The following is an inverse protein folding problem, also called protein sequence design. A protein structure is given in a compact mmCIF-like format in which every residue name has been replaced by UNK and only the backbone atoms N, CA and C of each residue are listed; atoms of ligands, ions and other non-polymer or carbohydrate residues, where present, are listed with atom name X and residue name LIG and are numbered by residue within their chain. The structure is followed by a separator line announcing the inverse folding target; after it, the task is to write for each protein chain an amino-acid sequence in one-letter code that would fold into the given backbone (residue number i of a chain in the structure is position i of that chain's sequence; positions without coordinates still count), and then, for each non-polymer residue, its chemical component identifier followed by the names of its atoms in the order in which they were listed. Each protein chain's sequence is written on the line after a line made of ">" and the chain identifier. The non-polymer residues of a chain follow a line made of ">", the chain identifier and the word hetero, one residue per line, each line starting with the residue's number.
data_IF_265767177363
#
_entry.id   IF_265767177363
#
_cell.length_a   1.000
_cell.length_b   1.000
_cell.length_c   1.000
_cell.angle_alpha   90.00
_cell.angle_beta   90.00
_cell.angle_gamma   90.00
#
_symmetry.space_group_name_H-M   'P 1'
#
loop_
_entity.id
_entity.type
_entity.pdbx_description
1 polymer ?
#
# COMPACT_ATOMS: atom_id res chain seq x y z
N UNK A 1 -7.33 0.53 -20.69
CA UNK A 1 -7.77 -0.66 -19.51
C UNK A 1 -6.37 -0.88 -18.71
N UNK A 2 -6.51 -0.92 -17.70
CA UNK A 2 -5.78 -1.61 -16.77
C UNK A 2 -4.35 -1.17 -16.07
N UNK A 3 -4.38 0.17 -16.01
CA UNK A 3 -2.90 0.56 -15.76
C UNK A 3 -2.43 0.15 -14.31
N UNK A 4 -2.50 -1.14 -13.66
CA UNK A 4 -2.73 -1.00 -12.11
C UNK A 4 -1.71 -1.46 -11.76
N UNK A 5 -0.74 -0.94 -10.94
CA UNK A 5 -0.77 0.15 -10.75
C UNK A 5 0.20 0.63 -11.83
N UNK A 6 0.89 -0.48 -12.86
CA UNK A 6 1.85 -0.43 -13.58
C UNK A 6 3.22 -0.97 -13.44
N UNK A 7 4.49 -1.33 -13.82
CA UNK A 7 5.51 -2.11 -13.09
C UNK A 7 6.01 -0.48 -12.47
N UNK A 8 5.92 0.56 -13.04
CA UNK A 8 7.02 2.07 -13.08
C UNK A 8 6.17 2.36 -11.30
N UNK A 9 7.30 2.21 -10.54
CA UNK A 9 7.19 3.07 -8.87
C UNK A 9 6.97 3.81 -8.59
N UNK A 10 5.59 3.94 -8.53
CA UNK A 10 5.22 5.52 -8.23
C UNK A 10 5.64 5.77 -6.39
N UNK A 11 6.39 7.39 -5.86
CA UNK A 11 6.88 7.40 -4.95
C UNK A 11 5.84 8.29 -4.37
N UNK A 12 5.61 8.55 -2.70
CA UNK A 12 5.49 9.32 -2.47
C UNK A 12 5.17 9.53 -0.80
N UNK A 13 4.96 11.18 -0.51
CA UNK A 13 5.20 11.57 0.88
C UNK A 13 4.33 11.23 2.17
N UNK A 14 2.77 10.80 1.63
CA UNK A 14 1.70 10.40 2.51
C UNK A 14 0.78 9.51 1.51
N UNK A 15 0.34 8.70 2.33
CA UNK A 15 -0.53 7.78 2.32
C UNK A 15 -1.34 7.26 3.10
N UNK A 16 -3.15 7.53 2.71
CA UNK A 16 -4.41 7.03 3.31
C UNK A 16 -4.90 5.68 3.03
N UNK A 17 -4.53 5.23 4.26
CA UNK A 17 -4.99 3.51 4.03
C UNK A 17 -6.54 3.24 4.72
N UNK A 18 -7.14 2.75 3.81
CA UNK A 18 -8.56 2.47 4.54
C UNK A 18 -8.82 1.09 4.47
N UNK A 19 -8.37 0.55 5.20
CA UNK A 19 -9.17 -0.71 5.99
C UNK A 19 -10.64 -0.92 6.91
N UNK A 20 -11.92 -0.70 5.87
CA UNK A 20 -13.48 -1.24 5.70
C UNK A 20 -13.65 0.01 6.83
N UNK A 21 -13.79 0.15 8.63
CA UNK A 21 -14.42 1.37 9.30
C UNK A 21 -13.18 2.01 9.46
N UNK A 22 -11.91 1.69 9.40
CA UNK A 22 -10.96 2.47 9.76
C UNK A 22 -10.06 3.25 8.82
N UNK A 23 -8.99 4.70 8.79
CA UNK A 23 -9.15 5.10 7.90
C UNK A 23 -7.70 5.50 8.77
N UNK A 24 -6.02 5.33 8.19
CA UNK A 24 -5.09 5.72 8.62
C UNK A 24 -4.64 6.67 7.95
N UNK A 25 -3.60 7.52 7.97
CA UNK A 25 -2.32 8.41 7.29
C UNK A 25 -1.16 7.89 7.62
N UNK A 26 -0.34 7.76 6.84
CA UNK A 26 0.97 7.68 7.19
C UNK A 26 1.78 8.28 6.41
N UNK A 27 3.08 8.95 6.97
CA UNK A 27 3.56 9.91 6.33
C UNK A 27 5.22 9.39 6.50
N UNK A 28 6.09 9.59 5.34
CA UNK A 28 7.53 9.25 5.08
C UNK A 28 7.41 8.94 3.61
N UNK A 29 8.81 8.21 3.23
CA UNK A 29 8.94 7.64 1.93
C UNK A 29 8.27 6.55 1.36
N UNK A 30 6.74 6.77 1.08
CA UNK A 30 6.03 5.54 0.92
C UNK A 30 6.36 5.34 -1.01
N UNK A 31 5.99 3.88 -1.41
CA UNK A 31 6.43 3.58 -2.39
C UNK A 31 5.37 2.70 -3.16
N UNK A 32 4.42 2.96 -4.10
CA UNK A 32 3.78 1.58 -4.75
C UNK A 32 4.49 1.28 -6.25
N UNK A 33 4.04 -0.14 -6.32
CA UNK A 33 4.31 -0.78 -7.76
C UNK A 33 3.69 -1.65 -8.02
N UNK A 34 3.59 -2.15 -9.00
CA UNK A 34 2.45 -3.60 -9.36
C UNK A 34 3.62 -4.47 -10.27
N UNK A 35 3.70 -5.62 -9.40
CA UNK A 35 4.52 -6.73 -9.93
C UNK A 35 3.73 -7.97 -10.88
N UNK A 36 4.50 -8.63 -10.89
CA UNK A 36 3.56 -9.78 -11.55
C UNK A 36 4.24 -11.08 -10.65
N UNK A 37 3.63 -11.81 -10.33
CA UNK A 37 3.91 -13.03 -9.00
C UNK A 37 3.32 -14.27 -9.67
N UNK A 38 3.49 -15.21 -9.90
CA UNK A 38 3.22 -16.55 -10.40
C UNK A 38 2.31 -16.63 -11.93
N UNK A 39 2.22 -15.34 -12.41
CA UNK A 39 1.43 -14.77 -13.85
C UNK A 39 0.21 -13.73 -13.07
N UNK A 40 0.23 -13.72 -12.13
CA UNK A 40 -0.78 -12.66 -11.36
C UNK A 40 -0.33 -11.06 -10.86
N UNK A 41 -1.19 -10.34 -11.52
CA UNK A 41 -0.54 -9.08 -11.09
C UNK A 41 -0.91 -8.70 -9.81
N UNK A 42 -0.03 -8.22 -8.77
CA UNK A 42 0.12 -8.00 -7.44
C UNK A 42 0.21 -6.39 -7.49
N UNK A 43 -0.06 -6.04 -6.39
CA UNK A 43 0.55 -4.55 -6.12
C UNK A 43 0.77 -4.89 -4.65
N UNK A 44 2.38 -4.03 -4.41
CA UNK A 44 3.36 -4.16 -3.38
C UNK A 44 3.37 -2.39 -3.46
N UNK A 45 3.03 -1.98 -1.96
CA UNK A 45 2.57 -1.03 -1.33
C UNK A 45 3.92 -0.55 -0.09
N UNK A 46 4.79 -0.37 -0.26
CA UNK A 46 5.95 0.19 1.02
C UNK A 46 5.48 1.19 1.63
N UNK A 47 5.25 0.92 2.77
CA UNK A 47 5.24 2.12 4.06
C UNK A 47 6.31 2.07 4.86
N UNK A 48 7.01 3.21 5.15
CA UNK A 48 7.64 3.38 6.14
C UNK A 48 7.10 3.06 7.75
N UNK A 49 8.24 2.50 8.85
CA UNK A 49 7.81 1.50 9.53
C UNK A 49 6.64 2.14 10.80
N UNK A 50 5.93 1.74 10.17
CA UNK A 50 4.57 1.94 10.86
C UNK A 50 4.65 1.42 12.02
N UNK A 51 3.70 2.27 13.14
CA UNK A 51 3.42 2.26 14.44
C UNK A 51 2.89 0.80 14.54
N UNK A 52 2.80 0.26 15.52
CA UNK A 52 2.83 -0.82 16.24
C UNK A 52 1.34 -1.40 15.99
N UNK A 53 0.61 -0.84 16.11
CA UNK A 53 -1.00 -0.75 16.10
C UNK A 53 -1.85 -0.67 14.94
N UNK A 54 -0.92 0.52 14.03
CA UNK A 54 -1.48 0.73 12.50
C UNK A 54 -1.10 -0.65 11.72
N UNK A 55 -0.01 -1.19 12.07
CA UNK A 55 0.53 -2.25 11.35
C UNK A 55 -0.32 -3.65 12.06
N UNK A 56 -1.34 -3.88 13.09
CA UNK A 56 -1.84 -4.68 13.42
C UNK A 56 -3.28 -4.67 13.19
N UNK A 57 -3.77 -3.29 13.08
CA UNK A 57 -4.92 -3.31 11.96
C UNK A 57 -4.95 -3.84 10.85
N UNK A 58 -3.67 -3.33 9.71
CA UNK A 58 -3.76 -3.89 8.04
C UNK A 58 -3.68 -5.39 8.53
N UNK A 59 -2.75 -6.27 9.47
CA UNK A 59 -2.15 -7.80 9.59
C UNK A 59 -3.87 -8.15 9.60
N UNK A 60 -4.76 -7.39 10.33
CA UNK A 60 -6.27 -7.94 10.69
C UNK A 60 -6.94 -7.78 9.88
N UNK A 61 -7.05 -7.18 8.74
CA UNK A 61 -7.69 -6.62 7.38
C UNK A 61 -7.60 -7.74 6.16
N UNK A 62 -8.90 -8.01 5.98
CA UNK A 62 -8.95 -8.67 4.14
C UNK A 62 -8.70 -8.17 3.40
N UNK A 63 -9.53 -6.71 3.16
CA UNK A 63 -9.06 -5.46 2.08
C UNK A 63 -8.71 -4.31 2.27
N UNK A 64 -7.80 -3.92 1.81
CA UNK A 64 -7.59 -2.31 1.94
C UNK A 64 -7.54 -1.58 0.57
N UNK A 65 -7.89 -0.16 0.82
CA UNK A 65 -8.11 0.45 -0.35
C UNK A 65 -6.71 1.84 0.18
N UNK A 66 -5.80 2.10 -0.57
CA UNK A 66 -5.03 3.78 -0.28
C UNK A 66 -5.23 4.49 -1.44
N UNK A 67 -5.22 6.26 -0.82
CA UNK A 67 -4.82 7.49 -1.27
C UNK A 67 -3.18 7.44 -1.21
N UNK A 68 -2.60 7.70 -2.48
CA UNK A 68 -1.28 7.94 -2.56
C UNK A 68 -0.62 9.43 -2.29
N UNK A 69 -0.49 9.88 -1.75
CA UNK A 69 -0.17 11.85 -2.07
C UNK A 69 1.86 12.43 -2.42
N UNK A 70 1.60 13.23 -2.86
CA UNK A 70 2.95 14.10 -2.99
C UNK A 70 2.91 15.74 -2.70
N UNK A 71 3.34 16.31 -1.54
CA UNK A 71 3.21 17.49 -1.56
C UNK A 71 1.84 17.93 -1.57
N UNK A 72 1.30 17.00 -0.82
CA UNK A 72 -0.36 17.13 -0.64
C UNK A 72 -1.42 16.95 -1.92
N UNK A 73 -0.34 17.02 -2.70
CA UNK A 73 -1.26 16.42 -4.14
C UNK A 73 -1.80 14.65 -4.32
N UNK A 74 -2.81 14.32 -4.82
CA UNK A 74 -3.27 13.07 -5.26
C UNK A 74 -2.64 12.70 -5.93
N UNK A 75 -1.65 11.56 -6.03
CA UNK A 75 -0.84 10.85 -6.81
C UNK A 75 -1.31 9.61 -7.64
N UNK A 76 -2.12 9.12 -6.86
CA UNK A 76 -2.57 7.78 -7.15
C UNK A 76 -4.04 7.56 -6.21
N UNK A 77 -4.88 7.03 -6.50
CA UNK A 77 -5.87 6.22 -5.72
C UNK A 77 -6.23 4.41 -5.82
N UNK A 78 -6.17 3.87 -5.43
CA UNK A 78 -6.26 2.59 -5.68
C UNK A 78 -7.48 2.29 -5.93
N UNK A 79 -8.39 0.67 -6.44
CA UNK A 79 -9.79 0.62 -6.08
C UNK A 79 -9.10 -0.53 -4.62
N UNK A 80 -9.98 -1.04 -4.39
CA UNK A 80 -10.51 -1.82 -3.59
C UNK A 80 -9.69 -3.28 -3.80
N UNK A 81 -8.48 -3.41 -2.22
CA UNK A 81 -7.52 -4.52 -3.14
C UNK A 81 -7.73 -5.45 -1.69
N UNK A 82 -7.66 -6.78 -2.27
CA UNK A 82 -7.71 -8.32 -1.13
C UNK A 82 -6.55 -8.39 -0.61
N UNK A 83 -6.00 -8.21 0.73
CA UNK A 83 -4.79 -8.37 1.20
C UNK A 83 -4.32 -9.75 1.04
N UNK A 84 -2.91 -9.52 0.40
CA UNK A 84 -2.27 -11.33 0.57
C UNK A 84 -1.15 -11.35 1.50
N UNK A 85 -0.49 -10.18 1.58
CA UNK A 85 0.74 -10.59 2.67
C UNK A 85 0.71 -9.16 3.04
N UNK A 86 1.32 -9.27 4.35
CA UNK A 86 2.71 -8.04 5.41
C UNK A 86 3.97 -8.40 5.41
N UNK A 87 4.73 -8.16 5.09
CA UNK A 87 6.05 -8.59 5.50
C UNK A 87 7.04 -7.45 6.04
N UNK A 88 8.13 -7.44 6.82
CA UNK A 88 9.16 -6.51 6.69
C UNK A 88 10.31 -6.53 5.98
N UNK A 89 10.96 -5.85 5.55
CA UNK A 89 12.00 -5.70 5.03
C UNK A 89 12.84 -5.18 6.02
N UNK A 90 14.58 -5.45 5.84
CA UNK A 90 15.78 -5.34 6.65
C UNK A 90 15.52 -4.22 7.19
N UNK A 91 15.20 -3.21 6.34
CA UNK A 91 15.44 -1.45 7.26
C UNK A 91 13.61 -1.04 8.05
N UNK A 92 13.00 -1.84 8.52
CA UNK A 92 12.10 -1.72 9.31
C UNK A 92 10.88 -1.45 8.18
N UNK A 93 11.34 -1.37 7.29
CA UNK A 93 9.28 -0.78 6.18
C UNK A 93 8.76 -1.71 6.48
N UNK A 94 7.80 -1.55 6.48
CA UNK A 94 6.29 -2.26 6.03
C UNK A 94 5.62 -2.54 4.72
N UNK A 95 5.89 -3.82 4.08
CA UNK A 95 5.48 -4.46 2.86
C UNK A 95 4.57 -4.50 2.74
N UNK A 96 2.96 -4.04 2.12
CA UNK A 96 1.92 -4.61 1.73
C UNK A 96 1.45 -5.19 0.68
N UNK A 97 1.21 -6.13 0.60
CA UNK A 97 0.46 -6.83 -1.28
C UNK A 97 -0.72 -7.52 -0.70
N UNK A 98 -0.83 -6.97 -2.04
CA UNK A 98 -2.83 -6.95 -3.06
C UNK A 98 -3.18 -7.21 -4.27
N UNK A 99 -4.27 -7.46 -4.44
CA UNK A 99 -4.53 -8.02 -5.67
C UNK A 99 -5.87 -7.34 -5.63
N UNK A 100 -6.72 -6.68 -6.83
CA UNK A 100 -8.08 -6.33 -6.94
C UNK A 100 -9.08 -7.76 -7.19
#
# INVERSE_FOLDING_TARGET
>A
MTGFPGPRPISGDAVRLITGSVSVTITGSITSQGILRDGCGVLELTLPDADPQQRRDLERAKWYQYELYRGGALLYSSPQLRLSSTRRVKDGALVVTGSP
#
